data_IF_801745328223
#
_entry.id   IF_801745328223
#
_cell.length_a   1.000
_cell.length_b   1.000
_cell.length_c   1.000
_cell.angle_alpha   90.00
_cell.angle_beta   90.00
_cell.angle_gamma   90.00
#
_symmetry.space_group_name_H-M   'P 1'
#
loop_
_entity.id
_entity.type
_entity.pdbx_description
1 polymer ?
#
# COMPACT_ATOMS: atom_id res chain seq x y z
N UNK A 1 -3.00 25.71 -8.12
CA UNK A 1 -2.58 23.91 -7.84
C UNK A 1 -1.34 24.02 -8.84
N UNK A 2 -0.73 23.31 -8.88
CA UNK A 2 0.16 23.06 -9.95
C UNK A 2 -0.26 21.75 -10.72
N UNK A 3 -0.38 21.77 -12.00
CA UNK A 3 -0.74 20.92 -12.99
C UNK A 3 0.92 20.18 -13.45
N UNK A 4 0.83 18.45 -13.44
CA UNK A 4 2.01 18.27 -13.20
C UNK A 4 2.39 18.38 -15.10
N UNK A 5 3.97 18.84 -15.30
CA UNK A 5 4.30 18.99 -16.56
C UNK A 5 4.95 18.08 -17.26
N UNK A 6 3.85 17.81 -18.35
CA UNK A 6 3.72 16.59 -19.16
C UNK A 6 5.61 16.17 -19.51
N UNK A 7 6.28 17.31 -19.62
CA UNK A 7 7.72 16.93 -19.66
C UNK A 7 8.35 16.56 -19.13
N UNK A 8 8.21 16.90 -17.54
CA UNK A 8 8.65 16.42 -16.45
C UNK A 8 8.38 14.98 -16.43
N UNK A 9 7.18 14.45 -16.99
CA UNK A 9 6.89 13.09 -16.85
C UNK A 9 7.82 12.07 -17.81
N UNK A 10 8.22 12.79 -19.06
CA UNK A 10 8.75 11.88 -20.18
C UNK A 10 10.08 11.97 -19.55
N UNK A 11 10.87 12.73 -18.89
CA UNK A 11 12.16 12.91 -18.45
C UNK A 11 12.09 12.18 -17.33
N UNK A 12 11.08 12.02 -16.29
CA UNK A 12 11.34 10.52 -15.53
C UNK A 12 11.46 9.38 -15.88
N UNK A 13 10.84 9.40 -16.91
CA UNK A 13 10.60 7.44 -17.68
C UNK A 13 11.56 8.04 -18.34
N UNK A 14 11.99 8.18 -19.00
CA UNK A 14 13.21 8.14 -19.95
C UNK A 14 14.86 7.73 -18.81
N UNK A 15 14.85 8.83 -17.89
CA UNK A 15 15.69 8.70 -16.71
C UNK A 15 15.47 6.86 -16.52
N UNK A 16 14.72 6.87 -15.74
CA UNK A 16 13.84 5.36 -15.20
C UNK A 16 15.05 4.50 -16.42
N UNK A 17 14.50 4.13 -17.48
CA UNK A 17 14.59 3.50 -18.19
C UNK A 17 15.93 3.12 -18.75
N UNK A 18 16.53 4.43 -18.72
CA UNK A 18 17.53 4.36 -19.59
C UNK A 18 18.95 3.28 -18.70
N UNK A 19 18.96 3.94 -16.98
CA UNK A 19 19.87 2.77 -16.06
C UNK A 19 19.54 2.67 -14.52
N UNK A 20 18.39 3.55 -14.20
CA UNK A 20 17.77 3.56 -12.81
C UNK A 20 17.08 2.47 -13.00
N UNK A 21 16.23 1.81 -13.72
CA UNK A 21 15.58 0.16 -13.77
C UNK A 21 16.47 -0.94 -12.65
N UNK A 22 17.52 -0.72 -13.34
CA UNK A 22 18.81 -1.64 -13.10
C UNK A 22 19.41 -1.42 -11.82
N UNK A 23 20.02 -0.68 -11.39
CA UNK A 23 20.42 0.21 -10.67
C UNK A 23 19.47 -0.54 -9.14
N UNK A 24 17.98 -0.09 -9.04
CA UNK A 24 17.39 -0.27 -8.18
C UNK A 24 16.67 -1.82 -7.87
N UNK A 25 16.70 -2.30 -9.48
CA UNK A 25 16.99 -3.81 -9.53
C UNK A 25 17.35 -4.70 -8.39
N UNK A 26 19.07 -4.24 -8.33
CA UNK A 26 20.22 -4.63 -8.04
C UNK A 26 20.49 -4.71 -6.36
N UNK A 27 19.56 -2.80 -6.09
CA UNK A 27 19.87 -2.67 -4.75
C UNK A 27 18.62 -3.56 -4.30
N UNK A 28 17.44 -3.66 -4.35
CA UNK A 28 16.93 -4.70 -3.94
C UNK A 28 17.28 -6.04 -3.85
N UNK A 29 17.83 -6.74 -4.55
CA UNK A 29 18.19 -7.76 -4.64
C UNK A 29 19.27 -8.36 -3.94
N UNK A 30 20.35 -7.35 -3.22
CA UNK A 30 21.59 -6.98 -2.56
C UNK A 30 20.87 -6.47 -0.82
N UNK A 31 19.35 -5.90 -0.89
CA UNK A 31 18.57 -5.72 0.52
C UNK A 31 19.39 -3.91 0.64
N UNK A 32 19.85 -2.80 -0.47
CA UNK A 32 20.48 -2.33 -0.13
C UNK A 32 19.69 -0.89 -0.33
N UNK A 33 18.24 -1.02 -0.38
CA UNK A 33 16.83 -0.26 -1.29
C UNK A 33 17.01 1.12 -1.12
N UNK A 34 17.23 1.33 0.38
CA UNK A 34 17.62 2.64 1.02
C UNK A 34 19.09 3.92 0.43
N UNK A 35 19.52 3.00 -0.06
CA UNK A 35 20.62 3.91 -0.47
C UNK A 35 20.35 4.53 -1.87
N UNK A 36 18.94 3.87 -3.04
CA UNK A 36 18.83 4.15 -4.06
C UNK A 36 17.42 4.93 -4.17
N UNK A 37 16.96 4.94 -2.91
CA UNK A 37 15.16 5.47 -2.98
C UNK A 37 15.16 6.50 -3.09
N UNK A 38 16.73 7.78 -2.31
CA UNK A 38 16.27 9.18 -2.29
C UNK A 38 16.49 9.75 -4.15
N UNK A 39 17.01 9.07 -4.88
CA UNK A 39 17.48 9.65 -6.00
C UNK A 39 15.32 9.49 -7.13
N UNK A 40 15.05 8.24 -6.60
CA UNK A 40 13.74 8.23 -7.24
C UNK A 40 12.87 9.30 -6.48
N UNK A 41 12.49 9.28 -5.47
CA UNK A 41 11.92 10.98 -4.51
C UNK A 41 12.57 11.64 -5.24
N UNK A 42 13.71 11.98 -5.42
CA UNK A 42 14.00 13.79 -5.85
C UNK A 42 13.37 14.05 -7.46
N UNK A 43 13.48 13.03 -8.08
CA UNK A 43 12.99 12.81 -9.34
C UNK A 43 11.24 12.83 -9.51
N UNK A 44 10.22 12.35 -9.08
CA UNK A 44 9.13 11.72 -8.51
C UNK A 44 9.12 13.54 -8.32
N UNK A 45 9.80 14.06 -7.47
CA UNK A 45 8.89 15.65 -6.89
C UNK A 45 9.08 16.40 -7.75
N UNK A 46 10.57 16.02 -8.86
CA UNK A 46 10.01 17.08 -10.31
C UNK A 46 9.14 17.09 -11.13
N UNK A 47 8.17 15.71 -11.11
CA UNK A 47 7.03 16.10 -11.66
C UNK A 47 5.81 16.73 -10.86
N UNK A 48 5.67 16.10 -9.63
CA UNK A 48 4.80 16.69 -8.86
C UNK A 48 5.40 16.59 -7.36
N UNK A 49 5.53 17.94 -6.48
CA UNK A 49 5.69 17.61 -5.31
C UNK A 49 4.79 16.59 -4.24
N UNK A 50 3.62 16.75 -4.42
CA UNK A 50 2.74 15.18 -3.85
C UNK A 50 3.03 14.40 -4.54
N UNK A 51 3.75 13.85 -5.12
CA UNK A 51 3.70 12.50 -5.34
C UNK A 51 4.57 11.84 -4.82
N UNK A 52 4.21 10.34 -4.34
CA UNK A 52 4.92 9.22 -3.26
C UNK A 52 5.11 8.49 -4.27
N UNK A 53 5.82 7.23 -3.84
CA UNK A 53 6.29 5.95 -4.20
C UNK A 53 6.45 5.03 -3.26
N UNK A 54 6.04 3.75 -3.76
CA UNK A 54 6.28 2.61 -2.82
C UNK A 54 6.78 1.30 -3.76
N UNK A 55 7.68 0.32 -3.26
CA UNK A 55 8.05 -0.67 -4.13
C UNK A 55 7.55 -1.92 -3.19
N UNK A 56 6.63 -2.74 -4.26
CA UNK A 56 5.82 -4.11 -3.31
C UNK A 56 6.18 -5.06 -3.91
N UNK A 57 5.89 -6.43 -3.73
CA UNK A 57 6.09 -7.31 -4.71
C UNK A 57 5.22 -7.21 -6.21
N UNK A 58 5.52 -7.81 -7.19
CA UNK A 58 4.79 -7.73 -8.55
C UNK A 58 3.70 -8.85 -8.36
N UNK A 59 2.23 -8.27 -9.39
CA UNK A 59 1.24 -9.30 -9.42
C UNK A 59 2.16 -10.41 -10.21
N UNK A 60 2.28 -9.46 -11.57
CA UNK A 60 2.70 -9.88 -12.75
C UNK A 60 4.51 -10.20 -12.87
N UNK A 61 5.02 -9.21 -12.86
CA UNK A 61 6.57 -9.01 -12.33
C UNK A 61 6.87 -9.36 -11.45
N UNK A 62 8.48 -9.25 -11.24
CA UNK A 62 9.39 -9.39 -9.79
C UNK A 62 9.20 -8.46 -9.35
N UNK A 63 8.45 -7.24 -8.95
CA UNK A 63 8.59 -5.58 -8.49
C UNK A 63 7.84 -4.81 -9.20
N UNK A 64 6.88 -4.90 -7.93
CA UNK A 64 6.15 -3.22 -8.54
C UNK A 64 6.61 -2.03 -8.01
N UNK A 65 6.42 -1.23 -8.98
CA UNK A 65 6.71 0.16 -8.73
C UNK A 65 5.66 1.14 -8.58
N UNK A 66 4.85 1.01 -7.05
CA UNK A 66 3.55 2.23 -7.53
C UNK A 66 3.91 3.48 -6.95
N UNK A 67 3.05 4.27 -7.62
CA UNK A 67 3.27 5.69 -7.68
C UNK A 67 1.91 5.91 -7.08
N UNK A 68 1.83 7.11 -6.15
CA UNK A 68 0.59 7.74 -4.91
C UNK A 68 0.77 8.95 -5.01
N UNK A 69 0.03 9.47 -4.46
CA UNK A 69 -0.17 11.26 -4.13
C UNK A 69 -0.61 11.33 -2.87
N UNK A 70 -0.08 12.32 -2.28
CA UNK A 70 -0.80 13.10 -0.81
C UNK A 70 -1.87 13.81 -1.68
N UNK A 71 -2.58 14.62 -0.32
CA UNK A 71 -3.62 15.27 -0.03
C UNK A 71 -3.66 16.28 -1.15
N UNK A 72 -1.60 16.86 -1.30
CA UNK A 72 -1.90 17.85 -1.91
C UNK A 72 -1.51 18.08 -3.05
N UNK A 73 -1.69 16.59 -3.88
CA UNK A 73 -1.88 16.53 -5.58
C UNK A 73 -2.62 16.61 -6.27
N UNK A 74 -3.19 17.42 -7.27
CA UNK A 74 -4.62 16.96 -8.09
C UNK A 74 -4.65 15.78 -8.41
N UNK A 75 -5.80 15.61 -8.49
CA UNK A 75 -6.48 14.28 -8.80
C UNK A 75 -6.06 14.02 -10.51
N UNK A 76 -5.95 12.74 -11.27
CA UNK A 76 -5.65 12.45 -12.16
C UNK A 76 -3.77 12.66 -12.77
N UNK A 77 -3.17 12.95 -11.87
CA UNK A 77 -1.62 13.26 -11.66
C UNK A 77 -0.79 11.91 -11.79
N UNK A 78 -1.75 11.12 -11.18
CA UNK A 78 -0.98 9.68 -10.55
C UNK A 78 -1.00 9.15 -12.08
N UNK A 79 -2.00 8.83 -12.92
CA UNK A 79 -2.23 8.46 -13.75
C UNK A 79 -2.11 8.65 -14.90
N UNK A 80 -1.73 10.28 -15.06
CA UNK A 80 -0.82 10.92 -16.38
C UNK A 80 0.60 10.13 -16.23
N UNK A 81 1.28 10.17 -14.94
CA UNK A 81 2.62 9.38 -14.88
C UNK A 81 2.43 8.21 -15.08
N UNK A 82 1.28 7.66 -14.88
CA UNK A 82 1.73 6.08 -15.33
C UNK A 82 1.11 5.62 -16.78
N UNK A 83 0.26 6.23 -17.56
CA UNK A 83 0.19 6.51 -18.56
C UNK A 83 1.34 6.75 -19.31
N UNK A 84 2.82 7.36 -18.85
CA UNK A 84 4.16 7.42 -19.75
C UNK A 84 4.63 6.06 -19.16
N UNK A 85 4.50 5.28 -18.27
CA UNK A 85 5.15 4.43 -17.87
C UNK A 85 5.90 3.52 -19.21
N UNK A 86 6.97 3.16 -19.10
CA UNK A 86 7.57 2.00 -20.55
C UNK A 86 6.84 0.61 -20.05
N UNK A 87 6.79 -0.20 -20.72
CA UNK A 87 5.66 -1.73 -20.80
C UNK A 87 6.41 -2.28 -20.16
N UNK A 88 5.89 -2.95 -18.52
CA UNK A 88 6.02 -4.08 -17.85
C UNK A 88 6.65 -4.95 -18.66
N UNK A 89 7.66 -5.32 -17.96
CA UNK A 89 8.71 -6.32 -18.11
C UNK A 89 8.47 -7.80 -17.06
N UNK A 90 9.12 -8.97 -17.24
CA UNK A 90 9.40 -10.05 -16.02
C UNK A 90 9.79 -9.63 -14.76
N UNK A 91 11.03 -8.42 -14.65
CA UNK A 91 11.00 -7.77 -13.25
C UNK A 91 10.07 -6.80 -12.91
N UNK A 92 9.84 -5.53 -13.83
CA UNK A 92 9.26 -4.54 -13.39
C UNK A 92 7.49 -4.41 -14.14
N UNK A 93 6.97 -3.80 -12.84
CA UNK A 93 5.40 -3.95 -13.43
C UNK A 93 5.56 -2.20 -12.76
N UNK A 94 4.35 -1.42 -13.08
CA UNK A 94 3.62 -0.03 -12.84
C UNK A 94 2.24 -0.21 -12.60
N UNK A 95 1.77 0.44 -11.65
CA UNK A 95 0.83 0.91 -11.16
C UNK A 95 0.45 2.28 -9.55
N UNK A 96 -0.86 2.02 -9.74
CA UNK A 96 -1.09 2.74 -8.72
C UNK A 96 -1.14 2.59 -7.28
N UNK A 97 -0.15 3.53 -6.28
CA UNK A 97 -0.14 3.05 -4.64
C UNK A 97 -1.72 2.36 -4.15
N UNK A 98 -2.63 3.05 -5.01
CA UNK A 98 -4.32 2.22 -4.19
C UNK A 98 -4.57 1.44 -5.01
N UNK A 99 -3.68 0.88 -5.79
CA UNK A 99 -4.12 -0.72 -6.40
C UNK A 99 -4.37 -1.88 -5.11
N UNK A 100 -5.21 -2.36 -5.43
CA UNK A 100 -5.50 -3.38 -4.54
C UNK A 100 -4.42 -4.30 -4.35
N UNK A 101 -3.06 -4.80 -3.24
CA UNK A 101 -2.69 -5.73 -3.00
C UNK A 101 -2.80 -6.97 -3.15
N UNK A 102 -2.09 -7.30 -4.75
CA UNK A 102 -2.69 -8.75 -4.98
C UNK A 102 -3.71 -9.59 -3.79
N UNK A 103 -2.58 -10.19 -3.07
CA UNK A 103 -2.58 -10.58 -1.88
C UNK A 103 -2.29 -10.01 -0.24
N UNK A 104 -3.05 -9.45 0.60
CA UNK A 104 -2.69 -8.81 1.47
C UNK A 104 -1.78 -9.72 2.53
N UNK A 105 -2.01 -10.89 2.70
CA UNK A 105 -1.36 -12.17 3.42
C UNK A 105 0.12 -11.85 3.07
N UNK A 106 0.40 -11.64 1.96
CA UNK A 106 2.00 -11.72 1.05
C UNK A 106 3.00 -10.78 2.23
N UNK A 107 2.76 -9.44 2.23
CA UNK A 107 3.02 -8.48 2.81
C UNK A 107 3.37 -8.76 4.56
N UNK A 108 4.84 -7.75 4.33
CA UNK A 108 5.32 -7.92 5.82
C UNK A 108 5.53 -6.47 6.16
N UNK A 109 5.01 -5.77 7.32
CA UNK A 109 5.26 -4.86 7.72
C UNK A 109 6.48 -5.08 8.89
N UNK A 110 7.41 -3.67 8.75
CA UNK A 110 8.35 -2.84 10.11
C UNK A 110 7.74 -2.70 11.15
N UNK A 111 7.96 -3.00 12.42
CA UNK A 111 7.55 -2.58 13.70
C UNK A 111 8.82 -2.65 14.46
N UNK A 112 9.91 -1.05 14.59
CA UNK A 112 10.83 -1.16 15.45
C UNK A 112 11.70 -1.60 14.97
N UNK A 113 12.42 -2.86 15.61
CA UNK A 113 13.36 -4.11 15.14
C UNK A 113 12.74 -5.26 14.82
N UNK A 114 11.41 -5.36 14.44
CA UNK A 114 10.45 -6.40 13.74
C UNK A 114 9.98 -6.66 12.94
N UNK A 115 9.72 -8.04 12.46
CA UNK A 115 8.47 -7.92 11.13
C UNK A 115 7.58 -8.87 11.06
N UNK A 116 6.31 -7.91 10.88
CA UNK A 116 5.35 -8.58 11.10
C UNK A 116 4.67 -9.34 9.96
N UNK A 117 4.28 -10.72 10.28
CA UNK A 117 3.84 -11.11 8.85
C UNK A 117 2.31 -11.15 8.36
N UNK A 118 2.13 -10.21 7.68
CA UNK A 118 0.06 -10.19 7.73
C UNK A 118 -0.13 -11.42 7.64
N UNK A 119 0.14 -12.55 6.99
CA UNK A 119 -0.62 -14.25 7.04
C UNK A 119 -1.25 -14.35 8.09
N UNK A 120 -0.44 -14.39 9.56
CA UNK A 120 -0.84 -14.30 10.66
C UNK A 120 -1.71 -13.90 11.58
N UNK A 121 -2.07 -12.48 10.47
CA UNK A 121 -3.16 -11.75 11.19
C UNK A 121 -5.05 -12.28 11.11
N UNK A 122 -4.68 -11.68 12.33
CA UNK A 122 -6.73 -12.03 12.27
C UNK A 122 -7.50 -11.01 12.50
N UNK A 123 -8.78 -10.90 12.04
CA UNK A 123 -9.60 -10.01 12.16
C UNK A 123 -10.93 -10.27 12.44
N UNK A 124 -11.96 -10.14 13.18
CA UNK A 124 -13.15 -9.99 13.61
C UNK A 124 -13.59 -8.96 13.31
N UNK A 125 -14.86 -8.69 12.07
CA UNK A 125 -15.21 -8.22 11.51
C UNK A 125 -17.06 -7.85 12.25
N UNK A 126 -17.54 -6.75 12.66
CA UNK A 126 -18.72 -6.25 13.26
C UNK A 126 -19.55 -5.17 12.53
N UNK A 127 -20.28 -5.79 12.30
CA UNK A 127 -21.40 -4.12 11.28
C UNK A 127 -22.19 -3.38 11.85
N UNK A 128 -22.67 -2.17 12.67
CA UNK A 128 -23.99 -2.07 13.37
C UNK A 128 -24.80 -0.96 12.26
N UNK A 129 -25.45 -1.39 11.60
CA UNK A 129 -26.51 -0.81 10.39
C UNK A 129 -27.29 0.56 11.01
N UNK A 130 -27.55 0.08 12.35
CA UNK A 130 -27.94 1.25 12.73
C UNK A 130 -27.18 2.62 13.16
N UNK A 131 -26.06 2.02 13.62
CA UNK A 131 -24.74 3.35 14.18
C UNK A 131 -23.72 3.49 13.24
N UNK A 132 -24.22 2.91 11.67
CA UNK A 132 -22.91 2.91 10.39
C UNK A 132 -22.02 2.80 10.71
N UNK A 133 -21.75 1.78 11.95
CA UNK A 133 -19.97 1.79 11.97
C UNK A 133 -19.53 0.32 11.72
N UNK A 134 -18.67 0.26 11.52
CA UNK A 134 -17.75 -0.74 11.16
C UNK A 134 -16.93 -0.94 12.46
N UNK A 135 -17.01 -2.03 13.04
CA UNK A 135 -15.98 -2.28 14.25
C UNK A 135 -14.52 -3.44 13.50
N UNK A 136 -13.77 -3.41 13.79
CA UNK A 136 -12.49 -4.46 13.51
C UNK A 136 -11.46 -4.86 14.31
N UNK A 137 -11.57 -5.86 14.67
CA UNK A 137 -10.89 -6.47 16.46
C UNK A 137 -9.77 -7.17 15.28
N UNK A 138 -8.20 -6.53 15.19
CA UNK A 138 -7.12 -6.99 14.82
C UNK A 138 -6.42 -7.46 15.84
N UNK A 139 -6.01 -8.70 15.90
CA UNK A 139 -4.79 -9.94 16.40
C UNK A 139 -3.79 -10.47 15.17
N UNK A 140 -2.64 -10.19 15.91
CA UNK A 140 -1.48 -11.14 15.47
C UNK A 140 -0.76 -11.40 16.72
N UNK A 141 -0.41 -12.35 16.82
CA UNK A 141 0.47 -13.04 17.70
C UNK A 141 1.68 -12.43 18.67
N UNK A 142 2.30 -11.73 17.32
CA UNK A 142 3.52 -11.05 17.55
C UNK A 142 3.30 -9.46 17.99
N UNK A 143 2.02 -8.69 17.48
CA UNK A 143 1.69 -7.28 18.06
C UNK A 143 2.08 -7.09 19.43
N UNK A 144 1.65 -7.94 20.19
CA UNK A 144 1.43 -7.87 22.12
C UNK A 144 3.01 -7.69 22.36
N UNK A 145 4.27 -8.07 21.71
CA UNK A 145 5.64 -8.07 21.78
C UNK A 145 6.01 -6.55 21.37
N UNK A 146 5.34 -5.69 20.34
CA UNK A 146 5.92 -5.17 19.99
C UNK A 146 5.24 -3.29 20.56
N UNK A 147 6.26 -2.52 20.22
CA UNK A 147 5.46 -1.08 21.23
C UNK A 147 4.61 -0.38 20.81
N UNK A 148 3.94 0.04 21.76
CA UNK A 148 2.21 0.37 21.00
C UNK A 148 2.07 1.39 20.14
N UNK A 149 2.98 2.55 19.94
CA UNK A 149 2.82 3.37 18.78
C UNK A 149 2.91 2.41 17.64
N UNK A 150 3.45 1.28 17.51
CA UNK A 150 3.84 0.55 16.18
C UNK A 150 3.17 -0.42 16.13
N UNK A 151 2.11 -0.78 17.45
CA UNK A 151 0.93 -1.93 17.14
C UNK A 151 0.17 -1.11 15.98
N UNK A 152 -0.30 0.23 16.92
CA UNK A 152 -1.24 0.80 16.01
C UNK A 152 -1.33 1.31 14.62
N UNK A 153 0.06 1.50 14.15
CA UNK A 153 0.86 1.34 12.62
C UNK A 153 0.37 0.28 11.74
N UNK A 154 1.19 -0.64 12.69
CA UNK A 154 1.00 -1.84 11.97
C UNK A 154 -0.43 -2.47 11.37
N UNK A 155 -1.33 -2.75 12.51
CA UNK A 155 -2.60 -2.34 12.09
C UNK A 155 -3.55 -1.47 11.01
N UNK A 156 -3.22 -0.13 11.23
CA UNK A 156 -3.68 0.73 10.73
C UNK A 156 -3.58 0.55 8.87
N UNK A 157 -2.18 0.53 8.69
CA UNK A 157 -1.22 -0.34 7.36
C UNK A 157 -1.64 -1.39 6.77
N UNK A 158 -2.22 -2.60 7.67
CA UNK A 158 -2.50 -3.52 7.14
C UNK A 158 -4.38 -3.58 6.99
N UNK A 159 -5.35 -2.92 7.36
CA UNK A 159 -6.26 -2.70 6.90
C UNK A 159 -6.27 -1.44 5.67
N UNK A 160 -5.70 -0.57 5.47
CA UNK A 160 -5.17 -0.19 4.45
C UNK A 160 -4.65 -1.09 3.01
N UNK A 161 -4.28 -2.04 3.63
CA UNK A 161 -3.59 -2.88 2.48
C UNK A 161 -4.79 -3.85 2.05
N UNK A 162 -5.87 -3.96 2.59
CA UNK A 162 -7.10 -4.35 2.32
C UNK A 162 -7.67 -3.78 1.81
N UNK A 163 -8.61 -2.46 2.21
CA UNK A 163 -9.85 -2.05 1.39
C UNK A 163 -9.60 -1.06 0.77
N UNK A 164 -8.12 -0.79 0.41
CA UNK A 164 -7.23 0.21 -0.69
C UNK A 164 -7.44 1.64 0.41
N UNK A 165 -7.36 3.00 -0.19
CA UNK A 165 -6.58 4.10 0.84
C UNK A 165 -8.12 4.55 1.51
N UNK A 166 -9.31 4.44 1.57
CA UNK A 166 -9.98 4.09 3.00
C UNK A 166 -11.33 2.96 2.69
N UNK A 167 -11.57 2.32 4.18
CA UNK A 167 -12.72 2.01 3.85
C UNK A 167 -13.80 2.63 3.32
N UNK A 168 -15.42 1.58 2.97
CA UNK A 168 -16.14 2.22 1.89
C UNK A 168 -16.83 3.65 3.06
N UNK A 169 -16.88 4.49 2.10
CA UNK A 169 -17.26 6.41 2.55
C UNK A 169 -18.76 6.13 3.63
N UNK A 170 -19.40 4.68 3.76
CA UNK A 170 -20.31 5.09 4.23
C UNK A 170 -20.72 4.43 5.40
N UNK A 171 -19.65 3.85 6.11
CA UNK A 171 -19.60 3.82 7.93
C UNK A 171 -18.03 4.02 8.40
N UNK A 172 -18.54 4.56 9.23
CA UNK A 172 -17.19 4.97 10.27
C UNK A 172 -16.87 3.60 10.98
N UNK A 173 -15.08 3.10 10.53
CA UNK A 173 -14.37 2.43 10.63
C UNK A 173 -13.76 2.81 12.17
N UNK A 174 -14.05 2.00 13.34
CA UNK A 174 -13.53 1.59 14.28
C UNK A 174 -12.31 0.00 14.36
N UNK A 175 -11.01 0.82 14.89
CA UNK A 175 -9.97 -0.51 14.71
C UNK A 175 -9.98 -0.47 16.35
N UNK A 176 -9.81 -1.34 16.49
CA UNK A 176 -9.24 -1.88 17.69
C UNK A 176 -8.33 -3.19 18.23
N UNK A 177 -7.55 -3.09 18.81
CA UNK A 177 -6.37 -4.67 19.14
C UNK A 177 -6.70 -5.24 19.77
N UNK A 178 -6.64 -6.94 19.67
CA UNK A 178 -7.02 -8.25 20.63
C UNK A 178 -5.78 -8.84 20.76
N UNK A 179 -5.47 -8.95 22.44
CA UNK A 179 -4.30 -9.98 22.99
C UNK A 179 -4.57 -11.36 22.25
N UNK A 180 -5.78 -11.93 21.98
CA UNK A 180 -6.22 -12.94 21.58
C UNK A 180 -7.35 -13.02 20.20
N UNK A 181 -7.16 -13.70 19.13
CA UNK A 181 -7.94 -14.21 18.25
C UNK A 181 -9.31 -13.87 18.61
N UNK A 182 -9.64 -13.28 17.79
CA UNK A 182 -11.68 -13.21 17.70
C UNK A 182 -11.74 -14.82 17.07
N UNK A 183 -13.43 -15.26 17.89
CA UNK A 183 -13.84 -16.29 17.79
C UNK A 183 -14.25 -16.37 16.05
N UNK A 184 -14.49 -15.73 15.64
CA UNK A 184 -14.91 -15.60 13.88
C UNK A 184 -14.17 -14.78 13.27
N UNK A 185 -12.73 -14.71 13.76
CA UNK A 185 -11.53 -14.23 12.81
C UNK A 185 -11.18 -14.73 11.92
N UNK A 186 -11.05 -13.45 10.82
CA UNK A 186 -10.69 -14.09 9.24
C UNK A 186 -9.32 -13.50 8.74
N UNK A 187 -8.60 -14.01 7.97
CA UNK A 187 -7.43 -13.86 7.23
C UNK A 187 -8.03 -12.32 6.55
N UNK A 188 -6.54 -11.57 6.39
CA UNK A 188 -7.27 -10.31 5.18
C UNK A 188 -7.63 -10.20 3.81
N UNK A 189 -7.72 -11.76 3.47
CA UNK A 189 -8.20 -11.76 1.92
C UNK A 189 -9.21 -12.14 2.03
N UNK A 190 -9.95 -12.71 2.64
CA UNK A 190 -11.48 -12.76 3.64
C UNK A 190 -11.98 -12.09 3.54
N UNK A 191 -11.41 -10.51 4.55
CA UNK A 191 -11.70 -9.67 5.03
C UNK A 191 -12.17 -8.78 4.01
N UNK A 192 -11.12 -8.97 2.37
CA UNK A 192 -11.08 -8.15 1.14
C UNK A 192 -12.49 -8.33 0.88
N UNK A 193 -12.78 -10.08 0.88
CA UNK A 193 -14.11 -10.22 -0.11
C UNK A 193 -15.40 -9.50 1.19
N UNK A 194 -15.35 -9.99 2.22
CA UNK A 194 -16.26 -9.17 2.96
C UNK A 194 -16.80 -7.66 3.05
N UNK A 195 -15.77 -6.70 3.00
CA UNK A 195 -15.43 -5.08 2.84
C UNK A 195 -16.01 -5.16 1.26
N UNK A 196 -15.99 -5.92 0.00
CA UNK A 196 -16.38 -5.62 -0.99
C UNK A 196 -18.14 -6.18 -1.22
N UNK A 197 -18.14 -7.25 -0.37
CA UNK A 197 -19.52 -7.51 -0.76
C UNK A 197 -20.71 -6.47 0.39
N UNK A 198 -19.92 -5.89 1.42
CA UNK A 198 -20.72 -4.79 2.02
C UNK A 198 -20.85 -3.43 0.75
N UNK A 199 -19.95 -3.25 -0.17
CA UNK A 199 -20.03 -2.19 -0.36
C UNK A 199 -21.01 -2.58 -1.98
N UNK A 200 -21.32 -3.74 -2.09
CA UNK A 200 -22.08 -4.36 -3.26
C UNK A 200 -23.95 -4.26 -3.03
N UNK A 201 -23.87 -4.38 -1.89
CA UNK A 201 -24.94 -4.10 -1.17
C UNK A 201 -26.01 -2.90 -1.52
N UNK A 202 -26.23 -1.68 -3.01
CA UNK A 202 -26.62 -0.63 -2.98
C UNK A 202 -27.65 -1.23 -3.64
#
# INVERSE_FOLDING_TARGET
MAQPDASAVDAFWSWWSGRFREVLGAAIDENRVEQVADPLAARLRKVHPGLLFDLRPGATARIALVIGANENCPDGVVEQVLAAAPEADDRWEYGPADAPIPDPRELALKAGDRTIDLARMRVGMQVDERARVLELAVYHPELGEVAAEHQESVATTAMNAVAGHAPPLQHRTKLRLTCAPPEDGVDLAELRERLAALEGTL
#
